data_IF_981226259326
#
_entry.id   IF_981226259326
#
_cell.length_a   1.000
_cell.length_b   1.000
_cell.length_c   1.000
_cell.angle_alpha   90.00
_cell.angle_beta   90.00
_cell.angle_gamma   90.00
#
_symmetry.space_group_name_H-M   'P 1'
#
loop_
_entity.id
_entity.type
_entity.pdbx_description
1 polymer ?
#
# COMPACT_ATOMS: atom_id res chain seq x y z
N UNK A 1 71.74 20.36 18.16
CA UNK A 1 70.17 20.94 18.25
C UNK A 1 69.70 20.84 16.75
N UNK A 2 69.00 19.59 16.51
CA UNK A 2 68.30 18.93 15.65
C UNK A 2 67.01 19.61 15.32
N UNK A 3 66.39 20.52 14.72
CA UNK A 3 65.47 21.12 14.45
C UNK A 3 64.25 19.99 13.63
N UNK A 4 63.05 19.40 14.35
CA UNK A 4 62.51 18.41 13.70
C UNK A 4 61.31 19.47 12.67
N UNK A 5 60.91 19.15 11.99
CA UNK A 5 59.83 19.84 11.12
C UNK A 5 59.06 18.72 11.33
N UNK A 6 58.00 19.05 11.90
CA UNK A 6 56.40 18.39 12.51
C UNK A 6 55.73 19.05 11.04
N UNK A 7 55.74 17.97 10.00
CA UNK A 7 54.77 18.52 8.81
C UNK A 7 53.23 18.01 9.49
N UNK A 8 52.09 18.81 9.34
CA UNK A 8 51.01 18.76 9.93
C UNK A 8 50.13 19.02 8.43
N UNK A 9 49.82 17.37 8.57
CA UNK A 9 48.79 17.21 6.99
C UNK A 9 47.84 17.58 7.59
N UNK A 10 47.10 18.20 6.99
CA UNK A 10 45.95 19.33 7.05
C UNK A 10 45.12 18.82 5.62
N UNK A 11 44.58 17.09 6.27
CA UNK A 11 43.74 16.42 5.75
C UNK A 11 42.32 16.90 5.55
N UNK A 12 42.20 17.64 4.36
CA UNK A 12 40.78 18.43 4.24
C UNK A 12 40.32 17.05 3.61
N UNK A 13 39.64 16.50 4.51
CA UNK A 13 38.40 15.57 3.99
C UNK A 13 36.81 16.64 3.22
N UNK A 14 37.22 16.53 1.88
CA UNK A 14 36.26 17.07 1.43
C UNK A 14 34.84 15.83 1.50
N UNK A 15 34.28 16.38 2.45
CA UNK A 15 32.90 15.24 2.58
C UNK A 15 32.64 15.86 1.68
N UNK A 16 32.34 14.92 0.71
CA UNK A 16 30.96 14.96 -0.70
C UNK A 16 30.04 14.26 0.34
N UNK A 17 29.16 15.37 0.47
CA UNK A 17 27.32 14.87 0.60
C UNK A 17 27.32 13.73 -0.71
N UNK A 18 27.09 12.60 -0.06
CA UNK A 18 26.38 11.30 -0.65
C UNK A 18 25.33 12.24 -0.77
N UNK A 19 24.28 11.83 -1.66
CA UNK A 19 23.07 12.01 -1.70
C UNK A 19 22.24 10.71 -0.59
N UNK A 20 21.61 11.46 0.65
CA UNK A 20 20.37 10.29 1.37
C UNK A 20 19.69 10.14 0.02
N UNK A 21 20.03 8.83 -0.55
CA UNK A 21 18.94 8.81 -1.85
C UNK A 21 18.60 7.42 -2.36
N UNK A 22 19.41 6.23 -2.44
CA UNK A 22 18.90 4.87 -2.23
C UNK A 22 19.19 4.12 -1.11
N UNK A 23 20.00 3.97 -0.83
CA UNK A 23 20.28 3.30 0.65
C UNK A 23 19.00 3.87 2.12
N UNK A 24 18.75 4.95 2.05
CA UNK A 24 17.61 5.05 2.80
C UNK A 24 16.52 4.61 2.52
N UNK A 25 16.28 4.82 1.06
CA UNK A 25 15.04 4.34 0.23
C UNK A 25 14.75 2.56 0.52
N UNK A 26 16.54 1.77 0.24
CA UNK A 26 16.43 0.77 0.58
C UNK A 26 16.16 0.42 2.11
N UNK A 27 16.36 1.09 3.41
CA UNK A 27 16.39 1.14 4.43
C UNK A 27 14.66 1.21 4.86
N UNK A 28 14.23 1.89 4.07
CA UNK A 28 12.40 2.13 4.63
C UNK A 28 11.76 0.85 3.85
N UNK A 29 12.18 0.61 3.05
CA UNK A 29 11.57 -0.58 1.96
C UNK A 29 11.49 -1.78 2.96
N UNK A 30 12.66 -1.95 3.32
CA UNK A 30 13.17 -3.56 4.72
C UNK A 30 12.41 -3.11 5.75
N UNK A 31 12.59 -2.07 6.26
CA UNK A 31 11.84 -1.70 7.36
C UNK A 31 10.36 -1.71 7.85
N UNK A 32 9.69 -1.10 6.52
CA UNK A 32 8.15 -1.75 6.14
C UNK A 32 7.63 -3.02 6.38
N UNK A 33 8.61 -4.01 5.32
CA UNK A 33 8.57 -5.05 5.09
C UNK A 33 8.62 -6.09 6.46
N UNK A 34 9.39 -5.62 7.42
CA UNK A 34 10.21 -5.92 8.62
C UNK A 34 9.07 -5.10 9.59
N UNK A 35 8.32 -4.83 9.39
CA UNK A 35 7.39 -4.16 10.38
C UNK A 35 7.82 -3.68 11.34
N UNK A 36 9.23 -2.79 11.22
CA UNK A 36 9.71 -1.91 11.96
C UNK A 36 9.09 -0.48 12.38
N UNK A 37 8.10 -0.69 12.45
CA UNK A 37 6.70 0.71 12.62
C UNK A 37 7.78 1.81 13.38
N UNK A 38 8.23 1.93 14.29
CA UNK A 38 9.42 3.14 14.86
C UNK A 38 10.04 3.19 13.86
N UNK A 39 11.27 2.75 12.92
CA UNK A 39 11.82 3.00 12.08
C UNK A 39 11.00 3.92 10.91
N UNK A 40 10.13 3.03 10.16
CA UNK A 40 9.19 3.79 9.47
C UNK A 40 8.52 4.93 9.65
N UNK A 41 8.36 5.28 11.00
CA UNK A 41 7.58 6.45 11.26
C UNK A 41 8.65 7.33 11.52
N UNK A 42 9.63 7.40 11.85
CA UNK A 42 10.85 8.28 11.72
C UNK A 42 11.44 8.67 10.38
N UNK A 43 10.69 8.06 9.26
CA UNK A 43 11.34 8.32 7.84
C UNK A 43 9.71 9.18 7.30
N UNK A 44 8.87 8.89 7.60
CA UNK A 44 7.54 9.55 7.24
C UNK A 44 7.28 10.97 7.41
N UNK A 45 6.44 11.60 7.12
CA UNK A 45 5.81 13.10 7.07
C UNK A 45 4.54 12.78 8.22
N UNK A 46 4.01 13.75 9.07
CA UNK A 46 3.00 13.98 10.08
C UNK A 46 1.64 14.41 9.13
N UNK A 47 1.97 14.18 7.71
CA UNK A 47 1.16 14.31 6.84
C UNK A 47 0.85 13.21 5.53
N UNK A 48 2.16 12.66 5.82
CA UNK A 48 2.06 11.50 5.09
C UNK A 48 1.11 10.75 4.49
N UNK A 49 0.90 10.12 2.83
CA UNK A 49 -0.17 9.92 2.01
C UNK A 49 0.37 8.32 1.45
N UNK A 50 -0.05 7.23 1.49
CA UNK A 50 0.37 6.14 0.48
C UNK A 50 -1.22 6.36 -0.05
N UNK A 51 -0.74 5.87 -1.75
CA UNK A 51 -1.56 6.11 -2.26
C UNK A 51 -1.38 4.27 -3.36
N UNK A 52 -2.11 3.17 -3.11
CA UNK A 52 -2.21 2.09 -3.74
C UNK A 52 -2.51 2.31 -5.03
N UNK A 53 -2.00 1.22 -5.98
CA UNK A 53 -2.34 1.44 -7.11
C UNK A 53 -4.21 1.29 -7.76
N UNK A 54 -4.09 2.01 -8.49
CA UNK A 54 -5.76 2.21 -8.96
C UNK A 54 -6.39 0.57 -9.28
N UNK A 55 -7.60 0.55 -9.31
CA UNK A 55 -8.10 -0.32 -9.73
C UNK A 55 -9.93 -0.23 -9.89
N UNK A 56 -10.35 -1.02 -10.87
CA UNK A 56 -12.00 -0.92 -11.67
C UNK A 56 -12.62 -2.03 -10.12
N UNK A 57 -13.62 -1.03 -9.36
CA UNK A 57 -14.60 -1.91 -8.72
C UNK A 57 -15.74 -1.49 -8.17
N UNK A 58 -15.85 -1.87 -7.32
CA UNK A 58 -17.11 -1.19 -6.28
C UNK A 58 -16.72 -0.50 -5.82
N UNK A 59 -15.39 0.32 -4.78
CA UNK A 59 -14.90 0.96 -4.16
C UNK A 59 -15.47 0.77 -2.87
N UNK A 60 -15.86 -0.02 -2.36
CA UNK A 60 -16.31 -0.67 -0.71
C UNK A 60 -15.47 -1.31 -0.22
N UNK A 61 -15.34 -2.22 1.36
CA UNK A 61 -14.43 -2.70 2.08
C UNK A 61 -15.72 -3.47 2.94
N UNK A 62 -15.66 -4.67 2.46
CA UNK A 62 -17.12 -5.73 3.45
C UNK A 62 -16.28 -6.94 4.02
N UNK A 63 -17.02 -7.22 5.18
CA UNK A 63 -16.71 -8.49 5.81
C UNK A 63 -17.85 -9.31 5.49
N UNK A 64 -17.50 -10.49 5.66
CA UNK A 64 -18.62 -11.00 5.37
C UNK A 64 -19.05 -12.17 6.80
N UNK A 65 -20.55 -11.88 6.72
CA UNK A 65 -21.28 -12.67 8.07
C UNK A 65 -22.38 -12.84 7.49
N UNK A 66 -22.98 -13.80 8.72
CA UNK A 66 -24.19 -14.83 8.55
C UNK A 66 -24.96 -14.34 7.06
N UNK A 67 -24.43 -15.09 5.92
CA UNK A 67 -24.64 -15.51 4.60
C UNK A 67 -24.36 -14.41 3.61
N UNK A 68 -24.40 -13.17 4.04
CA UNK A 68 -24.29 -11.63 3.11
C UNK A 68 -22.88 -10.94 3.37
N UNK A 69 -22.30 -10.22 2.73
CA UNK A 69 -21.49 -9.19 2.85
C UNK A 69 -21.80 -7.61 3.22
N UNK A 70 -21.24 -7.55 4.65
CA UNK A 70 -21.93 -6.58 5.05
C UNK A 70 -20.65 -5.20 4.33
N UNK A 71 -21.05 -4.56 4.04
CA UNK A 71 -20.23 -3.31 3.97
C UNK A 71 -19.89 -2.54 5.20
N UNK A 72 -18.57 -2.56 5.14
CA UNK A 72 -17.94 -2.16 6.12
C UNK A 72 -17.29 -0.50 6.36
N UNK A 73 -16.92 0.27 4.71
CA UNK A 73 -16.06 1.12 4.54
C UNK A 73 -16.60 1.92 3.17
N UNK A 74 -16.17 2.96 2.70
CA UNK A 74 -16.69 2.96 1.25
C UNK A 74 -15.26 4.15 0.69
N UNK A 75 -14.32 3.99 -0.07
CA UNK A 75 -13.15 4.23 -0.25
C UNK A 75 -13.17 5.81 -0.72
N UNK A 76 -13.86 6.03 -1.46
CA UNK A 76 -14.40 7.45 -1.54
C UNK A 76 -15.76 7.13 -2.30
N UNK A 77 -16.62 8.42 -0.77
CA UNK A 77 -17.83 8.52 -0.87
C UNK A 77 -18.39 9.64 -2.45
N UNK A 78 -17.37 10.41 -2.58
CA UNK A 78 -18.01 11.31 -4.15
C UNK A 78 -17.98 10.84 -5.66
N UNK A 79 -17.29 9.12 -4.93
CA UNK A 79 -17.40 8.45 -6.07
C UNK A 79 -18.31 7.81 -6.20
N UNK A 80 -18.19 6.89 -5.00
CA UNK A 80 -19.14 5.59 -5.11
C UNK A 80 -20.88 5.94 -3.96
N UNK A 81 -21.88 6.61 -5.03
CA UNK A 81 -23.20 7.09 -4.24
C UNK A 81 -24.19 6.30 -4.45
N UNK A 82 -24.08 4.88 -4.34
CA UNK A 82 -25.15 3.93 -4.42
C UNK A 82 -25.31 2.92 -3.41
N UNK A 83 -24.60 2.74 -2.66
CA UNK A 83 -23.87 1.79 -1.56
C UNK A 83 -23.33 2.81 -0.39
N UNK A 84 -24.23 2.11 0.64
CA UNK A 84 -23.57 3.06 1.71
C UNK A 84 -23.44 1.83 2.79
N UNK A 85 -22.36 2.48 3.92
CA UNK A 85 -21.91 1.77 5.05
C UNK A 85 -22.81 0.83 5.69
N UNK A 86 -22.71 -0.21 6.35
CA UNK A 86 -24.22 -0.84 6.55
C UNK A 86 -24.98 -1.70 6.13
N UNK A 87 -24.60 -1.60 4.58
CA UNK A 87 -25.15 -2.25 3.49
C UNK A 87 -25.25 -4.04 3.40
N UNK A 88 -26.15 -4.84 3.27
CA UNK A 88 -26.08 -5.99 3.04
C UNK A 88 -26.26 -6.26 1.76
N UNK A 89 -25.28 -7.05 1.49
CA UNK A 89 -24.83 -7.34 -0.31
C UNK A 89 -25.18 -9.04 0.22
N UNK A 90 -26.32 -9.85 -0.57
CA UNK A 90 -26.76 -11.06 -0.66
C UNK A 90 -26.59 -11.46 -2.01
N UNK A 91 -26.47 -11.04 -2.86
CA UNK A 91 -26.40 -11.92 -4.02
C UNK A 91 -25.26 -10.23 -5.04
N UNK A 92 -24.34 -11.14 -5.78
CA UNK A 92 -23.78 -10.21 -6.61
C UNK A 92 -23.91 -11.61 -8.08
N UNK A 93 -24.64 -10.55 -9.07
CA UNK A 93 -24.80 -11.43 -10.39
C UNK A 93 -25.26 -12.44 -10.74
N UNK A 94 -25.97 -12.71 -9.93
CA UNK A 94 -27.26 -13.91 -10.04
C UNK A 94 -26.62 -15.31 -9.18
N UNK A 95 -25.24 -14.52 -8.53
CA UNK A 95 -24.81 -15.77 -7.37
C UNK A 95 -25.17 -15.06 -5.92
N UNK A 96 -25.21 -15.88 -5.20
CA UNK A 96 -25.50 -15.55 -3.46
C UNK A 96 -23.82 -15.48 -3.20
N UNK A 97 -23.66 -14.15 -2.17
CA UNK A 97 -22.23 -14.66 -1.97
C UNK A 97 -21.36 -15.08 -0.67
N UNK A 98 -20.69 -15.34 -0.10
CA UNK A 98 -19.80 -16.27 0.44
C UNK A 98 -18.45 -15.01 0.64
N UNK A 99 -17.43 -15.95 1.89
CA UNK A 99 -16.78 -15.29 2.18
C UNK A 99 -15.42 -15.33 1.37
N UNK A 100 -15.68 -16.14 0.11
CA UNK A 100 -14.42 -15.77 -1.69
C UNK A 100 -15.28 -14.71 -2.18
N UNK A 101 -16.46 -14.65 -2.67
CA UNK A 101 -17.17 -14.46 -3.35
C UNK A 101 -17.98 -12.41 -3.67
N UNK A 102 -17.68 -12.12 -4.95
CA UNK A 102 -17.11 -12.82 -6.33
C UNK A 102 -15.74 -12.20 -6.17
N UNK A 103 -15.17 -12.76 -6.97
CA UNK A 103 -13.97 -11.46 -7.94
C UNK A 103 -14.52 -10.86 -9.01
N UNK A 104 -14.25 -9.42 -9.01
CA UNK A 104 -15.34 -8.47 -9.54
C UNK A 104 -14.41 -8.24 -10.84
N UNK A 105 -15.20 -8.08 -11.85
CA UNK A 105 -14.37 -8.29 -13.17
C UNK A 105 -15.01 -7.85 -14.07
N UNK A 106 -14.51 -6.42 -14.94
CA UNK A 106 -15.06 -5.69 -15.70
C UNK A 106 -14.09 -4.32 -16.11
N UNK A 107 -15.00 -3.75 -16.84
CA UNK A 107 -14.48 -2.25 -17.54
C UNK A 107 -15.11 -1.61 -16.53
N UNK A 108 -14.68 0.11 -16.50
CA UNK A 108 -15.08 1.36 -15.51
C UNK A 108 -16.47 1.25 -16.54
N UNK A 109 -17.91 1.45 -15.71
CA UNK A 109 -19.19 1.62 -16.16
C UNK A 109 -19.94 0.18 -16.30
N UNK A 110 -19.10 -0.47 -16.43
CA UNK A 110 -19.56 -1.93 -16.07
C UNK A 110 -20.70 -2.03 -15.41
N UNK A 111 -22.31 -2.62 -15.79
CA UNK A 111 -23.10 -2.61 -14.05
C UNK A 111 -23.22 -4.07 -13.61
N UNK A 112 -22.92 -3.61 -12.16
CA UNK A 112 -22.99 -5.23 -11.23
C UNK A 112 -24.42 -5.52 -10.74
N UNK A 113 -24.97 -6.13 -11.10
CA UNK A 113 -26.20 -6.78 -10.64
C UNK A 113 -26.13 -7.01 -9.25
N UNK A 114 -26.68 -6.32 -8.15
CA UNK A 114 -26.91 -6.30 -6.51
C UNK A 114 -28.38 -6.86 -6.13
N UNK A 115 -28.19 -7.99 -5.22
CA UNK A 115 -29.42 -7.83 -4.17
C UNK A 115 -29.00 -7.63 -3.21
N UNK A 116 -29.34 -6.62 -2.88
CA UNK A 116 -29.27 -6.22 -1.48
C UNK A 116 -30.16 -5.44 -0.25
N UNK A 117 -29.80 -5.71 1.03
CA UNK A 117 -30.58 -4.69 2.09
C UNK A 117 -29.81 -3.58 2.39
N UNK A 118 -31.00 -2.15 2.60
CA UNK A 118 -29.99 -1.09 2.48
C UNK A 118 -29.74 -1.41 4.03
N UNK A 119 -28.93 -0.53 4.84
CA UNK A 119 -28.99 -0.09 6.28
C UNK A 119 -30.27 0.24 6.61
N UNK A 120 -31.09 -0.28 8.05
CA UNK A 120 -31.88 0.48 8.34
C UNK A 120 -33.79 -0.30 7.66
N UNK A 121 -33.29 -0.99 6.49
CA UNK A 121 -34.11 -2.06 5.55
C UNK A 121 -34.48 -3.26 6.38
N UNK A 122 -35.34 -3.81 5.89
CA UNK A 122 -35.51 -5.07 5.99
C UNK A 122 -35.89 -5.78 4.87
N UNK A 123 -36.11 -4.97 3.62
CA UNK A 123 -36.64 -5.69 2.46
C UNK A 123 -34.98 -5.62 1.67
N UNK A 124 -35.10 -6.84 0.66
CA UNK A 124 -34.03 -6.86 -0.80
C UNK A 124 -34.75 -5.74 -1.54
N UNK A 125 -33.28 -5.20 -1.80
CA UNK A 125 -33.22 -4.33 -3.30
C UNK A 125 -32.59 -5.00 -4.00
N UNK A 126 -33.35 -5.22 -5.48
CA UNK A 126 -32.34 -5.13 -6.52
C UNK A 126 -31.40 -3.60 -6.93
N UNK A 127 -30.46 -4.07 -7.76
CA UNK A 127 -30.04 -2.73 -8.26
C UNK A 127 -28.64 -3.02 -8.94
N UNK A 128 -28.30 -1.64 -10.11
CA UNK A 128 -27.55 -1.96 -10.74
C UNK A 128 -26.57 -0.81 -10.54
N UNK A 129 -25.17 -1.38 -10.31
CA UNK A 129 -24.34 -0.83 -10.15
C UNK A 129 -23.14 -0.64 -10.40
N UNK A 130 -22.87 0.26 -10.74
CA UNK A 130 -21.39 0.92 -11.79
C UNK A 130 -20.19 0.62 -11.31
N UNK A 131 -19.01 -0.26 -12.46
CA UNK A 131 -17.40 -0.08 -11.92
C UNK A 131 -17.40 1.10 -12.17
N UNK A 132 -16.44 1.66 -11.10
CA UNK A 132 -15.81 2.68 -10.97
C UNK A 132 -14.03 2.44 -10.47
N UNK A 133 -13.27 4.14 -11.26
CA UNK A 133 -12.12 3.64 -11.20
C UNK A 133 -11.45 4.23 -9.67
N UNK A 134 -11.13 3.44 -8.76
CA UNK A 134 -10.79 3.75 -7.04
C UNK A 134 -9.38 3.92 -6.63
N UNK A 135 -9.26 4.31 -6.20
CA UNK A 135 -7.97 4.14 -5.67
C UNK A 135 -7.78 4.52 -3.85
N UNK A 136 -7.56 3.38 -3.29
CA UNK A 136 -7.21 3.41 -1.67
C UNK A 136 -5.95 3.86 -1.34
N UNK A 137 -6.07 4.97 -0.52
CA UNK A 137 -4.73 5.94 0.17
C UNK A 137 -5.44 5.74 1.76
N UNK A 138 -3.90 5.36 2.71
CA UNK A 138 -3.65 5.47 3.86
C UNK A 138 -3.15 6.40 4.41
N UNK A 139 -3.59 6.83 5.17
CA UNK A 139 -2.39 8.28 6.18
C UNK A 139 -1.47 7.26 6.96
N UNK A 140 -0.68 7.97 7.82
CA UNK A 140 0.60 7.44 8.80
C UNK A 140 0.15 6.99 9.61
N UNK A 141 -1.30 6.52 10.01
CA UNK A 141 -1.60 5.94 11.45
C UNK A 141 -2.06 4.78 10.83
N UNK A 142 -3.48 4.73 9.68
CA UNK A 142 -3.24 3.43 9.09
C UNK A 142 -2.00 2.59 8.36
N UNK A 143 -1.37 3.15 7.76
CA UNK A 143 0.15 2.49 7.14
C UNK A 143 0.74 2.19 8.16
N UNK A 144 0.92 2.77 9.63
CA UNK A 144 1.53 2.10 10.50
C UNK A 144 0.99 1.05 11.49
N UNK A 145 -0.30 0.86 10.95
CA UNK A 145 -1.23 -0.28 11.60
C UNK A 145 -1.14 -1.28 10.95
N UNK A 146 -0.95 -1.62 9.63
CA UNK A 146 -0.76 -2.39 8.95
C UNK A 146 0.58 -2.93 8.60
N UNK A 147 1.72 -2.50 9.00
CA UNK A 147 3.06 -3.05 8.97
C UNK A 147 3.24 -4.39 9.81
N UNK A 148 3.21 -4.21 10.81
CA UNK A 148 3.31 -5.01 12.20
C UNK A 148 2.58 -6.86 11.33
N UNK A 149 0.93 -6.30 11.27
CA UNK A 149 0.71 -7.41 10.85
C UNK A 149 0.78 -8.32 9.43
N UNK A 150 1.24 -7.30 8.34
CA UNK A 150 1.86 -7.91 7.57
C UNK A 150 3.11 -8.54 7.92
N UNK A 151 3.87 -8.19 8.47
CA UNK A 151 5.23 -8.58 8.89
C UNK A 151 4.95 -10.16 9.50
N UNK A 152 3.99 -10.23 10.57
CA UNK A 152 3.71 -11.62 11.53
C UNK A 152 3.22 -12.67 10.55
N UNK A 153 2.76 -12.43 9.51
CA UNK A 153 2.30 -13.64 8.59
C UNK A 153 3.16 -14.18 7.39
N UNK A 154 4.46 -13.52 8.04
CA UNK A 154 5.79 -14.70 6.94
C UNK A 154 6.91 -15.41 8.24
N UNK A 155 6.68 -16.77 7.48
CA UNK A 155 8.08 -17.68 8.17
C UNK A 155 9.38 -16.70 7.88
N UNK A 156 9.24 -16.27 6.36
CA UNK A 156 11.03 -15.86 6.27
C UNK A 156 10.38 -14.84 4.72
N UNK A 157 10.96 -13.89 3.87
CA UNK A 157 11.29 -13.16 2.72
C UNK A 157 12.35 -12.68 3.06
N UNK A 158 12.51 -12.04 1.54
CA UNK A 158 13.37 -11.33 0.77
C UNK A 158 12.90 -10.34 0.29
N UNK A 159 13.87 -9.06 0.24
CA UNK A 159 13.50 -7.91 -1.04
C UNK A 159 14.72 -7.64 -1.68
N UNK A 160 14.86 -7.85 -2.92
CA UNK A 160 15.59 -7.50 -3.87
C UNK A 160 15.23 -5.87 -4.17
N UNK A 161 16.21 -5.34 -4.02
CA UNK A 161 15.93 -3.71 -4.43
C UNK A 161 16.45 -4.02 -6.27
N UNK A 162 15.57 -3.98 -7.11
CA UNK A 162 15.68 -3.42 -8.88
C UNK A 162 16.64 -2.60 -9.24
N UNK A 163 16.26 -1.93 -9.27
CA UNK A 163 16.37 -0.44 -9.45
C UNK A 163 15.75 1.26 -8.57
N UNK A 164 17.19 1.92 -8.54
CA UNK A 164 16.37 2.88 -8.04
C UNK A 164 17.03 4.46 -8.84
N UNK A 165 15.70 5.00 -8.96
CA UNK A 165 16.24 6.49 -9.82
C UNK A 165 15.79 7.80 -9.08
N UNK A 166 16.45 8.41 -8.63
CA UNK A 166 16.24 9.33 -7.97
C UNK A 166 16.63 10.71 -8.26
N UNK A 167 15.12 11.41 -8.06
CA UNK A 167 15.93 12.99 -8.41
C UNK A 167 15.80 13.87 -7.49
N UNK A 168 15.16 15.08 -7.06
CA UNK A 168 15.60 16.16 -6.37
C UNK A 168 14.42 15.76 -4.69
N UNK A 169 13.21 15.83 -5.14
CA UNK A 169 12.55 15.71 -3.75
C UNK A 169 10.83 14.43 -4.62
N UNK A 170 11.65 13.25 -5.32
CA UNK A 170 10.99 11.90 -5.58
C UNK A 170 12.01 11.18 -6.32
N UNK A 171 11.75 9.80 -6.07
CA UNK A 171 12.68 8.59 -6.25
C UNK A 171 11.67 7.48 -6.68
N UNK A 172 12.13 6.88 -7.93
CA UNK A 172 11.34 5.87 -8.32
C UNK A 172 11.91 4.33 -7.86
N UNK A 173 11.42 3.57 -7.02
CA UNK A 173 11.92 2.24 -6.90
C UNK A 173 11.28 1.09 -7.13
N UNK A 174 12.06 0.09 -7.90
CA UNK A 174 11.90 -0.53 -8.37
C UNK A 174 12.58 -2.50 -7.36
N UNK A 175 11.42 -3.31 -6.93
CA UNK A 175 11.90 -4.64 -6.30
C UNK A 175 11.09 -5.46 -6.45
N UNK A 176 11.48 -6.59 -6.04
CA UNK A 176 10.99 -7.85 -6.31
C UNK A 176 10.97 -8.28 -4.50
N UNK A 177 9.88 -8.74 -4.30
CA UNK A 177 9.49 -9.14 -2.97
C UNK A 177 9.58 -10.90 -2.84
N UNK A 178 9.73 -11.73 -2.23
CA UNK A 178 9.37 -13.30 -2.04
C UNK A 178 8.93 -13.28 -0.38
N UNK A 179 8.69 -14.67 -0.55
CA UNK A 179 8.48 -15.03 0.87
C UNK A 179 7.48 -16.13 1.01
N UNK A 180 7.45 -16.76 2.54
CA UNK A 180 6.97 -17.76 3.06
C UNK A 180 6.32 -18.02 3.87
N UNK A 181 4.58 -18.34 4.15
CA UNK A 181 4.30 -18.00 5.66
C UNK A 181 4.68 -19.33 6.42
N UNK A 182 5.26 -20.24 5.93
CA UNK A 182 5.33 -21.88 6.62
C UNK A 182 7.21 -22.01 6.29
N UNK A 183 7.86 -22.45 7.25
CA UNK A 183 9.38 -23.32 6.64
C UNK A 183 9.17 -24.88 5.76
N UNK A 184 9.72 -23.72 4.68
CA UNK A 184 9.72 -25.16 3.56
C UNK A 184 8.22 -24.81 2.73
N UNK A 185 7.70 -24.34 2.90
CA UNK A 185 6.15 -24.26 2.19
C UNK A 185 6.20 -23.56 0.75
N UNK A 186 5.17 -23.36 -0.09
CA UNK A 186 5.10 -22.88 -0.92
C UNK A 186 5.56 -21.28 -0.94
N UNK A 187 6.66 -20.79 -1.57
CA UNK A 187 6.86 -19.35 -1.87
C UNK A 187 6.25 -18.30 -2.89
N UNK A 188 5.73 -17.50 -1.98
CA UNK A 188 4.96 -16.26 -2.72
C UNK A 188 6.09 -14.98 -3.28
N UNK A 189 5.49 -14.66 -4.17
CA UNK A 189 6.37 -13.45 -5.14
C UNK A 189 6.23 -12.17 -5.86
N UNK A 190 6.26 -11.24 -5.80
CA UNK A 190 5.74 -10.07 -6.37
C UNK A 190 6.99 -9.19 -6.91
N UNK A 191 6.28 -8.42 -7.85
CA UNK A 191 7.17 -6.75 -8.11
C UNK A 191 6.46 -5.90 -7.86
N UNK A 192 7.01 -4.90 -7.41
CA UNK A 192 6.67 -3.36 -7.12
C UNK A 192 7.33 -2.62 -7.89
N UNK A 193 6.43 -1.66 -7.76
CA UNK A 193 7.45 -0.32 -8.32
C UNK A 193 6.50 0.85 -7.82
N UNK A 194 7.28 1.93 -7.01
CA UNK A 194 6.80 2.28 -6.35
C UNK A 194 7.46 4.13 -6.14
N UNK A 195 6.51 5.41 -6.75
CA UNK A 195 7.03 6.53 -6.31
C UNK A 195 7.61 7.39 -4.64
N UNK A 196 8.10 7.25 -4.21
CA UNK A 196 8.11 7.94 -2.69
C UNK A 196 8.48 9.17 -3.19
N UNK A 197 7.99 10.36 -2.89
CA UNK A 197 8.26 11.28 -2.60
C UNK A 197 8.61 12.10 -1.06
N UNK A 198 9.46 13.16 -1.09
CA UNK A 198 10.26 13.70 0.01
C UNK A 198 10.54 15.33 0.26
N UNK A 199 10.16 15.76 1.30
CA UNK A 199 10.53 17.24 1.45
C UNK A 199 11.74 17.68 1.58
N UNK A 200 11.95 18.34 0.78
CA UNK A 200 13.67 19.19 0.47
C UNK A 200 14.38 19.60 1.64
N UNK A 201 13.42 19.81 2.69
CA UNK A 201 14.45 20.60 3.72
C UNK A 201 14.50 19.09 5.08
N UNK A 202 13.54 18.61 4.98
CA UNK A 202 13.23 17.31 6.24
C UNK A 202 13.94 16.13 5.77
N UNK A 203 13.76 15.84 4.43
CA UNK A 203 13.96 14.37 3.50
C UNK A 203 12.56 14.06 4.14
N UNK A 204 11.93 13.78 4.79
CA UNK A 204 10.82 13.11 5.13
C UNK A 204 9.71 12.53 4.21
N UNK A 205 9.68 11.27 3.72
CA UNK A 205 8.37 10.86 3.00
C UNK A 205 7.10 11.54 3.10
N UNK A 206 6.40 12.20 2.02
CA UNK A 206 5.30 12.54 2.77
C UNK A 206 4.24 11.77 1.80
N UNK A 207 5.09 11.28 0.68
CA UNK A 207 3.28 10.79 -0.42
C UNK A 207 4.42 9.32 -1.03
N UNK A 208 3.99 8.12 -1.09
CA UNK A 208 4.18 7.64 -1.96
C UNK A 208 2.65 6.75 -2.87
N UNK A 209 3.24 6.33 -3.70
CA UNK A 209 2.36 6.44 -5.21
C UNK A 209 3.04 4.72 -5.69
N UNK A 210 2.51 4.13 -5.21
CA UNK A 210 2.38 2.38 -5.95
C UNK A 210 1.47 2.12 -7.38
N UNK A 211 2.97 1.71 -8.13
CA UNK A 211 2.13 1.33 -9.86
C UNK A 211 1.70 0.24 -10.29
N UNK A 212 2.14 -0.31 -9.27
CA UNK A 212 2.00 -2.07 -9.57
C UNK A 212 1.44 -2.63 -8.18
N UNK A 213 0.45 -3.67 -8.08
CA UNK A 213 0.37 -4.49 -7.02
C UNK A 213 -0.10 -6.01 -7.58
N UNK A 214 0.26 -7.21 -6.68
CA UNK A 214 -0.09 -8.24 -7.28
C UNK A 214 -1.91 -8.54 -7.32
N UNK A 215 -2.82 -7.73 -6.67
CA UNK A 215 -4.26 -7.46 -6.59
C UNK A 215 -5.13 -7.18 -8.04
N UNK A 216 -4.37 -6.92 -9.19
CA UNK A 216 -4.71 -6.59 -10.45
C UNK A 216 -4.71 -7.85 -11.22
N UNK A 217 -5.62 -9.49 -10.88
CA UNK A 217 -5.32 -10.21 -11.75
C UNK A 217 -6.29 -11.04 -10.64
#
# INVERSE_FOLDING_TARGET
MTLRLNSFIFILSILYSAPLKDADITEFIEARYAGADSIVYSMISEDFRYYHTPYIGLGIFTEYSDGSLLITGIVDDSLQTMLDVGDLIHEMNGKVVSANSPVITGRAGDGQRLILTKTGDTTFTEMIVPLILVQFSQNDSLFLADLTPYADIWHDYHIEILDIVSEKEKASVYYHWEGSREEGGPVYHFYAMELIYFYKKTELIYKIETLWSEKQF
#
